data_IF_085984678834
#
_entry.id   IF_085984678834
#
_cell.length_a   1.000
_cell.length_b   1.000
_cell.length_c   1.000
_cell.angle_alpha   90.00
_cell.angle_beta   90.00
_cell.angle_gamma   90.00
#
_symmetry.space_group_name_H-M   'P 1'
#
loop_
_entity.id
_entity.type
_entity.pdbx_description
1 polymer ?
#
# COMPACT_ATOMS: atom_id res chain seq x y z
N UNK A 1 21.15 36.24 28.08
CA UNK A 1 21.34 34.68 27.36
C UNK A 1 20.08 34.20 28.13
N UNK A 2 19.93 34.40 29.70
CA UNK A 2 18.81 33.41 30.37
C UNK A 2 16.97 33.22 29.78
N UNK A 3 17.26 34.81 29.29
CA UNK A 3 15.44 34.72 28.63
C UNK A 3 15.52 34.21 27.51
N UNK A 4 16.09 34.22 26.24
CA UNK A 4 16.19 33.48 25.17
C UNK A 4 16.32 32.43 25.11
N UNK A 5 17.17 31.65 25.84
CA UNK A 5 17.42 30.28 25.94
C UNK A 5 15.83 29.49 26.92
N UNK A 6 14.93 30.34 27.49
CA UNK A 6 13.62 30.04 28.36
C UNK A 6 13.09 29.90 27.15
N UNK A 7 12.74 31.17 25.93
CA UNK A 7 12.05 31.01 25.09
C UNK A 7 11.90 30.17 23.90
N UNK A 8 12.90 29.79 23.75
CA UNK A 8 13.48 28.51 22.64
C UNK A 8 13.02 27.11 23.65
N UNK A 9 13.46 27.26 24.47
CA UNK A 9 13.24 25.66 25.37
C UNK A 9 11.55 25.49 25.60
N UNK A 10 10.59 26.62 25.32
CA UNK A 10 8.81 26.92 25.43
C UNK A 10 8.52 26.36 24.18
N UNK A 11 9.56 26.90 22.84
CA UNK A 11 9.02 26.41 21.59
C UNK A 11 9.27 25.17 21.42
N UNK A 12 10.14 24.64 22.06
CA UNK A 12 10.40 22.77 21.52
C UNK A 12 9.67 22.26 22.48
N UNK A 13 9.63 22.83 23.75
CA UNK A 13 8.45 22.01 24.50
C UNK A 13 7.12 21.78 24.21
N UNK A 14 6.69 22.81 23.18
CA UNK A 14 5.39 22.87 22.75
C UNK A 14 5.16 21.65 21.47
N UNK A 15 6.41 21.95 20.61
CA UNK A 15 6.81 20.69 19.50
C UNK A 15 6.99 19.11 20.21
N UNK A 16 7.85 19.33 20.92
CA UNK A 16 7.60 17.68 22.04
C UNK A 16 6.17 17.33 21.96
N UNK A 17 5.54 18.11 23.16
CA UNK A 17 4.21 18.02 23.43
C UNK A 17 3.31 17.55 22.19
N UNK A 18 2.95 18.08 21.65
CA UNK A 18 1.95 18.47 20.45
C UNK A 18 2.18 16.51 19.82
N UNK A 19 3.71 16.74 19.52
CA UNK A 19 4.08 15.35 18.51
C UNK A 19 4.06 14.17 19.26
N UNK A 20 4.37 13.95 20.82
CA UNK A 20 3.80 12.85 21.80
C UNK A 20 2.46 12.63 21.71
N UNK A 21 1.53 13.75 22.09
CA UNK A 21 -0.03 13.63 21.96
C UNK A 21 -0.35 12.78 20.19
N UNK A 22 0.23 13.43 19.36
CA UNK A 22 0.12 12.39 18.02
C UNK A 22 -0.01 11.37 18.17
N UNK A 23 1.35 10.90 18.56
CA UNK A 23 1.89 9.31 18.92
C UNK A 23 0.78 8.68 19.85
N UNK A 24 0.43 9.35 20.86
CA UNK A 24 -0.48 8.58 21.47
C UNK A 24 -1.96 8.18 21.31
N UNK A 25 -2.34 9.05 19.56
CA UNK A 25 -3.55 8.88 19.10
C UNK A 25 -4.56 10.44 19.42
N UNK A 26 -4.42 11.28 20.90
CA UNK A 26 -4.66 12.85 20.99
C UNK A 26 -4.73 13.55 19.53
N UNK A 27 -5.80 13.91 19.23
CA UNK A 27 -5.84 14.89 17.57
C UNK A 27 -5.17 16.08 18.39
N UNK A 28 -4.97 17.16 17.31
CA UNK A 28 -4.22 18.58 18.10
C UNK A 28 -5.61 19.47 17.68
N UNK A 29 -5.34 20.01 18.82
CA UNK A 29 -6.49 21.33 19.22
C UNK A 29 -6.59 22.52 18.03
N UNK A 30 -7.70 22.90 17.90
CA UNK A 30 -7.87 23.63 17.13
C UNK A 30 -6.97 24.93 17.04
N UNK A 31 -6.58 25.62 15.82
CA UNK A 31 -5.65 26.41 15.40
C UNK A 31 -4.05 25.99 16.03
N UNK A 32 -3.77 25.08 16.84
CA UNK A 32 -2.62 24.28 17.00
C UNK A 32 -1.77 24.51 16.21
N UNK A 33 -2.05 23.60 15.15
CA UNK A 33 -1.03 23.12 13.64
C UNK A 33 -0.10 24.62 13.40
N UNK A 34 -0.79 25.78 13.28
CA UNK A 34 -1.30 27.26 13.25
C UNK A 34 0.59 27.70 14.01
N UNK A 35 -0.05 27.43 15.27
CA UNK A 35 0.58 27.94 16.27
C UNK A 35 2.16 27.19 16.50
N UNK A 36 1.83 25.89 16.82
CA UNK A 36 3.03 24.71 15.89
C UNK A 36 4.05 25.15 14.58
N UNK A 37 3.53 25.62 13.61
CA UNK A 37 3.91 25.57 12.63
C UNK A 37 4.85 27.06 12.30
N UNK A 38 4.38 28.26 13.48
CA UNK A 38 5.10 29.71 13.41
C UNK A 38 6.27 28.98 14.70
N UNK A 39 5.80 28.06 15.47
CA UNK A 39 7.37 28.14 16.44
C UNK A 39 7.99 27.34 16.09
N UNK A 40 7.59 26.30 14.78
CA UNK A 40 8.51 25.61 14.25
C UNK A 40 9.57 26.86 13.19
N UNK A 41 9.17 27.49 12.81
CA UNK A 41 9.49 28.61 11.78
C UNK A 41 10.08 29.88 12.64
N UNK A 42 10.06 29.94 13.90
CA UNK A 42 10.98 30.93 14.66
C UNK A 42 12.48 30.19 14.90
N UNK A 43 12.18 28.40 15.57
CA UNK A 43 13.08 28.18 15.97
C UNK A 43 14.30 27.74 14.98
N UNK A 44 13.50 27.61 14.12
CA UNK A 44 14.89 27.16 12.31
C UNK A 44 15.31 29.27 12.43
N UNK A 45 15.31 29.93 13.05
CA UNK A 45 15.65 31.48 12.49
C UNK A 45 16.20 31.53 13.71
N UNK A 46 16.79 30.62 15.02
CA UNK A 46 17.85 31.00 16.28
C UNK A 46 19.10 30.33 15.36
N UNK A 47 19.98 30.64 16.28
CA UNK A 47 20.57 30.28 16.26
C UNK A 47 21.15 28.31 16.69
N UNK A 48 19.47 27.42 17.00
CA UNK A 48 19.18 25.93 17.45
C UNK A 48 18.80 25.57 16.18
N UNK A 49 18.14 26.14 15.15
CA UNK A 49 17.44 25.82 14.35
C UNK A 49 18.31 24.66 13.45
N UNK A 50 19.66 24.84 13.15
CA UNK A 50 20.15 23.42 13.28
C UNK A 50 19.86 22.39 13.47
N UNK A 51 19.91 22.20 15.01
CA UNK A 51 19.74 21.46 15.94
C UNK A 51 18.49 20.08 15.65
N UNK A 52 17.05 21.13 15.86
CA UNK A 52 15.85 20.50 15.16
C UNK A 52 15.67 19.10 14.87
N UNK A 53 16.92 19.32 13.83
CA UNK A 53 16.31 17.79 12.85
C UNK A 53 17.22 16.66 13.32
N UNK A 54 17.88 17.11 14.28
CA UNK A 54 18.97 16.02 15.22
C UNK A 54 17.78 15.91 16.55
N UNK A 55 17.14 16.16 16.84
CA UNK A 55 16.20 16.48 18.19
C UNK A 55 15.18 16.25 17.96
N UNK A 56 14.82 16.22 16.47
CA UNK A 56 13.42 15.63 16.00
C UNK A 56 13.39 13.94 16.00
N UNK A 57 15.09 13.90 15.24
CA UNK A 57 15.07 12.14 15.06
C UNK A 57 15.58 11.91 16.68
N UNK A 58 16.39 11.56 17.56
CA UNK A 58 17.17 11.14 18.21
C UNK A 58 15.73 11.51 20.11
N UNK A 59 15.23 12.26 19.96
CA UNK A 59 14.64 12.24 20.94
C UNK A 59 12.94 12.21 20.54
N UNK A 60 12.43 13.12 19.77
CA UNK A 60 10.70 13.38 19.94
C UNK A 60 10.42 11.80 19.19
N UNK A 61 10.70 11.05 18.00
CA UNK A 61 10.58 10.71 16.82
C UNK A 61 10.93 9.40 17.90
N UNK A 62 12.27 8.98 18.51
CA UNK A 62 12.43 7.82 19.42
C UNK A 62 11.02 7.30 20.28
N UNK A 63 11.03 8.72 21.26
CA UNK A 63 10.40 8.34 22.32
C UNK A 63 8.66 8.52 21.30
N UNK A 64 8.28 8.93 20.57
CA UNK A 64 7.00 8.86 19.98
C UNK A 64 6.98 6.89 19.34
N UNK A 65 7.40 6.79 19.16
CA UNK A 65 8.38 5.05 18.17
C UNK A 65 8.22 3.94 19.65
N UNK A 66 8.47 4.73 20.53
CA UNK A 66 8.65 3.72 21.58
C UNK A 66 6.98 3.64 22.18
N UNK A 67 6.13 4.66 22.36
CA UNK A 67 4.77 4.44 22.51
C UNK A 67 4.55 3.12 21.65
N UNK A 68 4.38 3.72 20.20
CA UNK A 68 3.98 2.79 19.38
C UNK A 68 4.46 1.04 19.45
N UNK A 69 5.94 0.48 19.75
CA UNK A 69 6.12 -0.19 19.73
C UNK A 69 5.64 -0.92 21.25
N UNK A 70 5.77 -0.37 22.27
CA UNK A 70 4.99 -0.43 23.57
C UNK A 70 3.66 -0.92 23.43
N UNK A 71 2.47 -0.22 22.70
CA UNK A 71 1.20 -0.70 22.31
C UNK A 71 1.29 -1.98 21.20
N UNK A 72 2.12 -2.32 20.63
CA UNK A 72 2.54 -3.48 19.93
C UNK A 72 2.42 -4.76 20.93
N UNK A 73 3.47 -4.66 22.21
CA UNK A 73 4.11 -5.20 23.22
C UNK A 73 3.27 -5.63 23.74
N UNK A 74 2.25 -5.00 23.78
CA UNK A 74 1.04 -5.39 24.97
C UNK A 74 0.23 -6.48 24.60
N UNK A 75 0.38 -6.59 23.95
CA UNK A 75 -0.60 -8.17 23.19
C UNK A 75 0.17 -9.02 23.59
N UNK A 76 -0.54 -10.48 23.91
CA UNK A 76 0.66 -11.51 24.11
C UNK A 76 -0.12 -12.85 22.99
N UNK A 77 0.50 -13.04 21.66
CA UNK A 77 0.00 -13.53 21.08
C UNK A 77 1.00 -13.63 19.60
N UNK A 78 1.94 -14.42 19.26
CA UNK A 78 2.49 -14.38 18.02
C UNK A 78 1.56 -14.38 16.63
N UNK A 79 0.36 -14.93 16.61
CA UNK A 79 -1.10 -14.43 15.34
C UNK A 79 -1.94 -12.68 15.72
N UNK A 80 -2.17 -12.73 17.11
CA UNK A 80 -2.31 -11.37 17.06
C UNK A 80 -1.09 -10.09 16.67
N UNK A 81 0.22 -10.30 16.94
CA UNK A 81 1.15 -9.64 16.30
C UNK A 81 1.34 -8.52 14.69
N UNK A 82 0.88 -9.81 14.42
CA UNK A 82 0.95 -9.68 13.17
C UNK A 82 -0.33 -8.51 12.57
N UNK A 83 -1.73 -8.49 13.23
CA UNK A 83 -2.49 -8.09 13.10
C UNK A 83 -2.84 -6.73 13.94
N UNK A 84 -2.16 -6.65 14.81
CA UNK A 84 -1.78 -5.65 15.75
C UNK A 84 -0.43 -4.60 15.02
N UNK A 85 0.11 -5.37 14.14
CA UNK A 85 1.63 -4.61 13.38
C UNK A 85 0.69 -3.96 12.13
N UNK A 86 0.10 -4.30 11.85
CA UNK A 86 -1.16 -3.96 10.50
C UNK A 86 -1.67 -3.00 11.31
N UNK A 87 -2.65 -2.93 12.08
CA UNK A 87 -3.48 -1.88 12.35
C UNK A 87 -2.45 -0.22 13.11
N UNK A 88 -1.21 -0.66 13.64
CA UNK A 88 -0.52 -0.28 13.89
C UNK A 88 0.51 1.17 12.82
N UNK A 89 0.76 -0.08 12.08
CA UNK A 89 0.99 1.02 10.79
C UNK A 89 -0.06 1.45 10.09
N UNK A 90 -1.30 1.48 9.82
CA UNK A 90 -2.20 1.66 8.70
C UNK A 90 -2.06 3.22 9.81
N UNK A 91 -2.46 3.61 11.11
CA UNK A 91 -2.86 4.80 12.28
C UNK A 91 -1.38 5.60 11.66
N UNK A 92 0.10 4.39 11.24
CA UNK A 92 1.05 5.76 11.66
C UNK A 92 1.31 6.43 10.26
N UNK A 93 0.72 4.98 9.49
CA UNK A 93 1.29 5.68 8.15
C UNK A 93 0.27 6.76 7.50
N UNK A 94 -1.10 7.01 7.90
CA UNK A 94 -2.38 7.83 6.83
C UNK A 94 -2.67 8.55 8.09
N UNK A 95 -2.58 8.66 9.52
CA UNK A 95 -2.47 9.49 10.28
C UNK A 95 -1.52 10.20 10.87
N UNK A 96 -0.20 9.74 11.93
CA UNK A 96 0.73 10.47 12.39
C UNK A 96 1.70 10.63 11.85
N UNK A 97 1.61 10.21 10.47
CA UNK A 97 2.85 10.76 9.52
C UNK A 97 2.69 11.71 8.83
N UNK A 98 1.22 12.09 8.42
CA UNK A 98 1.29 13.06 7.32
C UNK A 98 0.79 14.42 8.50
N UNK A 99 0.55 14.34 9.48
CA UNK A 99 0.38 15.12 11.03
C UNK A 99 1.60 15.66 11.34
N UNK A 100 2.79 14.95 11.34
CA UNK A 100 4.48 14.86 11.65
C UNK A 100 4.35 15.71 10.54
N UNK A 101 4.40 15.88 9.42
CA UNK A 101 4.70 16.14 8.00
C UNK A 101 4.02 17.89 7.94
N UNK A 102 2.93 17.96 9.06
CA UNK A 102 2.39 18.97 9.12
C UNK A 102 2.98 19.95 9.90
N UNK A 103 3.14 19.56 11.37
CA UNK A 103 3.24 20.38 12.15
C UNK A 103 4.97 20.73 11.73
N UNK A 104 5.34 19.86 10.67
CA UNK A 104 7.09 20.08 10.91
C UNK A 104 7.80 20.63 9.57
N UNK A 105 6.49 20.73 8.50
CA UNK A 105 6.17 21.59 7.64
C UNK A 105 7.36 22.11 7.18
N UNK A 106 7.92 23.31 7.80
CA UNK A 106 8.95 24.11 8.03
C UNK A 106 10.49 23.42 7.69
N UNK A 107 10.73 21.95 8.42
CA UNK A 107 11.65 21.41 8.47
C UNK A 107 12.19 20.44 6.55
N UNK A 108 11.01 20.70 6.07
CA UNK A 108 11.19 20.25 4.56
C UNK A 108 10.09 18.89 4.97
N UNK A 109 9.10 18.85 4.08
CA UNK A 109 8.73 17.44 4.35
C UNK A 109 8.94 16.23 4.39
N UNK A 110 9.54 16.04 2.91
CA UNK A 110 10.19 14.86 2.35
C UNK A 110 11.63 14.32 3.91
N UNK A 111 12.22 15.00 4.82
CA UNK A 111 13.43 15.05 5.59
C UNK A 111 12.28 14.50 6.54
N UNK A 112 11.37 15.15 7.05
CA UNK A 112 9.90 14.33 7.96
C UNK A 112 9.89 13.09 7.74
N UNK A 113 9.78 12.96 6.86
CA UNK A 113 8.94 11.79 6.19
C UNK A 113 10.14 10.41 6.11
N UNK A 114 10.87 10.92 5.69
CA UNK A 114 12.10 9.77 5.42
C UNK A 114 12.85 9.76 6.67
N UNK A 115 12.78 10.47 8.11
CA UNK A 115 13.34 10.29 9.46
C UNK A 115 12.20 9.23 10.05
N UNK A 116 10.85 9.97 9.80
CA UNK A 116 9.99 9.35 10.64
C UNK A 116 9.49 6.79 9.61
N UNK A 117 9.71 7.08 8.56
CA UNK A 117 9.88 6.02 8.00
C UNK A 117 10.84 4.95 8.19
N UNK A 118 12.32 5.90 8.27
CA UNK A 118 13.67 4.58 8.76
C UNK A 118 13.02 4.49 9.83
N UNK A 119 13.02 5.35 11.01
CA UNK A 119 12.35 5.01 12.53
C UNK A 119 11.42 4.14 12.88
N UNK A 120 10.10 3.87 11.77
CA UNK A 120 9.52 3.01 12.12
C UNK A 120 10.54 1.72 11.89
N UNK A 121 10.78 1.74 10.67
CA UNK A 121 11.60 0.44 10.74
C UNK A 121 12.69 -0.05 11.93
N UNK A 122 13.70 0.94 11.87
CA UNK A 122 14.76 0.54 12.80
C UNK A 122 14.58 0.18 14.46
N UNK A 123 13.39 0.98 14.61
CA UNK A 123 13.04 1.16 16.47
C UNK A 123 11.69 0.32 16.41
N UNK A 124 10.87 0.30 15.22
CA UNK A 124 9.57 -0.92 15.94
C UNK A 124 9.55 -2.11 15.16
N UNK A 125 9.75 -2.17 13.23
CA UNK A 125 9.94 -3.40 13.03
C UNK A 125 11.02 -4.66 13.21
N UNK A 126 12.41 -4.09 13.37
CA UNK A 126 13.52 -4.75 13.26
C UNK A 126 13.79 -5.19 15.11
N UNK A 127 12.30 -5.00 15.61
CA UNK A 127 12.90 -5.75 17.15
C UNK A 127 11.46 -6.88 16.93
N UNK A 128 11.16 -6.99 15.70
CA UNK A 128 10.21 -8.75 15.99
C UNK A 128 10.64 -9.39 14.92
N UNK A 129 11.04 -11.01 14.96
CA UNK A 129 11.24 -11.58 13.96
C UNK A 129 9.99 -11.95 12.59
N UNK A 130 10.28 -10.75 11.95
CA UNK A 130 8.81 -10.57 11.12
C UNK A 130 9.08 -11.57 10.21
N UNK A 131 9.95 -12.70 10.19
CA UNK A 131 10.42 -13.59 9.10
C UNK A 131 9.97 -14.83 9.59
N UNK A 132 9.62 -14.85 11.01
CA UNK A 132 8.78 -16.02 11.52
C UNK A 132 7.37 -15.63 11.39
N UNK A 133 7.08 -14.52 11.63
CA UNK A 133 5.42 -14.45 11.79
C UNK A 133 5.01 -14.36 10.06
N UNK A 134 5.70 -14.12 9.05
CA UNK A 134 5.34 -14.31 7.52
C UNK A 134 5.11 -15.54 7.65
N UNK A 135 6.16 -16.28 7.75
CA UNK A 135 6.34 -17.86 8.17
C UNK A 135 4.84 -18.28 7.93
N UNK A 136 4.88 -18.29 9.13
CA UNK A 136 3.63 -18.60 10.24
C UNK A 136 2.70 -17.99 9.63
N UNK A 137 2.11 -16.96 8.73
CA UNK A 137 0.82 -16.80 8.68
C UNK A 137 0.85 -16.41 6.63
N UNK A 138 1.48 -17.45 6.05
CA UNK A 138 1.89 -17.59 4.82
C UNK A 138 0.45 -17.50 3.86
N UNK A 139 -0.87 -17.73 4.18
CA UNK A 139 -2.16 -17.82 3.26
C UNK A 139 -2.96 -16.05 3.40
N UNK A 140 -2.37 -15.46 4.92
CA UNK A 140 -2.98 -13.95 4.68
C UNK A 140 -2.13 -12.82 5.34
N UNK A 141 -1.30 -12.59 4.61
CA UNK A 141 -0.82 -11.61 4.78
C UNK A 141 -1.57 -10.07 4.18
N UNK A 142 -1.76 -9.57 5.01
CA UNK A 142 -2.55 -7.95 5.03
C UNK A 142 -2.07 -7.22 3.39
N UNK A 143 -2.68 -6.35 2.77
CA UNK A 143 -2.00 -5.36 1.93
C UNK A 143 -1.37 -4.07 2.85
N UNK A 144 -1.60 -4.28 3.53
CA UNK A 144 -0.96 -2.82 4.58
C UNK A 144 0.44 -3.24 4.56
N UNK A 145 0.31 -4.42 5.24
CA UNK A 145 1.98 -5.23 5.48
C UNK A 145 2.74 -5.43 4.47
N UNK A 146 2.32 -5.18 3.30
CA UNK A 146 2.86 -5.71 1.89
C UNK A 146 2.99 -3.90 1.44
N UNK A 147 2.36 -3.18 1.57
CA UNK A 147 2.48 -1.62 1.33
C UNK A 147 3.44 -1.28 2.52
N UNK A 148 3.50 -1.89 3.47
CA UNK A 148 5.09 -1.70 4.48
C UNK A 148 6.35 -1.44 4.15
N UNK A 149 6.21 -2.81 3.90
CA UNK A 149 7.30 -3.46 3.40
C UNK A 149 8.21 -2.59 2.30
N UNK A 150 7.28 -2.38 1.30
CA UNK A 150 7.78 -1.75 -0.09
C UNK A 150 7.94 -0.23 0.32
N UNK A 151 6.95 0.66 1.04
CA UNK A 151 7.70 1.92 1.32
C UNK A 151 8.91 2.17 2.30
N UNK A 152 8.67 1.12 3.19
CA UNK A 152 10.24 1.35 4.08
C UNK A 152 11.22 0.99 2.69
N UNK A 153 11.21 -0.03 2.09
CA UNK A 153 12.74 -0.02 1.21
C UNK A 153 12.70 0.87 0.21
N UNK A 154 12.32 2.05 -0.30
CA UNK A 154 12.90 2.91 -0.69
C UNK A 154 13.09 4.51 -0.80
N UNK A 155 13.12 4.17 1.02
CA UNK A 155 13.85 5.31 1.64
C UNK A 155 14.81 4.81 1.93
N UNK A 156 15.63 3.77 1.98
CA UNK A 156 16.88 3.43 2.04
C UNK A 156 17.62 4.25 1.33
N UNK A 157 18.22 5.91 1.99
CA UNK A 157 19.12 6.98 1.56
C UNK A 157 20.17 6.07 2.15
N UNK A 158 20.74 5.06 2.61
CA UNK A 158 21.65 5.17 3.95
C UNK A 158 22.62 3.59 2.91
N UNK A 159 22.50 3.69 2.16
CA UNK A 159 23.27 1.71 1.58
C UNK A 159 23.13 1.36 2.21
N UNK A 160 24.43 0.18 1.95
CA UNK A 160 24.08 -1.24 2.27
C UNK A 160 24.41 -1.56 4.03
N UNK A 161 23.28 -1.58 4.67
CA UNK A 161 23.11 -1.84 6.30
C UNK A 161 22.84 -3.29 6.22
N UNK A 162 22.65 -3.79 7.27
CA UNK A 162 22.62 -5.14 8.05
C UNK A 162 20.63 -5.24 8.13
N UNK A 163 20.52 -4.17 8.57
CA UNK A 163 18.67 -3.74 8.26
C UNK A 163 18.34 -3.40 7.18
N UNK A 164 19.09 -2.77 6.05
CA UNK A 164 19.30 -3.22 4.78
C UNK A 164 18.49 -4.35 4.47
N UNK A 165 19.62 -5.13 4.15
CA UNK A 165 19.38 -7.01 3.71
C UNK A 165 18.32 -7.66 4.75
N UNK A 166 17.97 -7.32 5.84
CA UNK A 166 17.00 -8.35 6.49
C UNK A 166 15.44 -7.68 5.82
N UNK A 167 15.67 -6.50 5.70
CA UNK A 167 14.26 -5.53 4.77
C UNK A 167 14.30 -5.93 3.38
N UNK A 168 15.09 -6.53 2.88
CA UNK A 168 15.46 -6.73 1.24
C UNK A 168 15.08 -8.61 1.42
N UNK A 169 15.24 -9.49 2.24
CA UNK A 169 14.75 -10.41 2.39
C UNK A 169 13.47 -10.63 2.49
N UNK A 170 12.51 -9.51 3.49
CA UNK A 170 11.56 -9.64 4.23
C UNK A 170 10.63 -9.79 3.07
N UNK A 171 10.85 -8.31 1.93
CA UNK A 171 10.21 -7.94 0.77
C UNK A 171 10.09 -9.06 -0.39
N UNK A 172 11.86 -10.03 -0.49
CA UNK A 172 11.59 -10.94 -1.19
C UNK A 172 10.35 -12.33 -0.91
N UNK A 173 10.57 -12.49 0.26
CA UNK A 173 9.74 -13.38 0.82
C UNK A 173 8.32 -12.96 0.87
N UNK A 174 8.04 -11.86 1.11
CA UNK A 174 6.68 -11.11 0.89
C UNK A 174 5.75 -11.59 -0.59
N UNK A 175 7.08 -10.96 -1.45
CA UNK A 175 6.44 -11.06 -2.88
C UNK A 175 6.29 -12.97 -3.24
N UNK A 176 7.18 -13.51 -3.18
CA UNK A 176 7.34 -14.84 -3.37
C UNK A 176 6.10 -15.80 -2.85
N UNK A 177 5.64 -15.60 -1.21
CA UNK A 177 4.59 -15.86 -1.03
C UNK A 177 3.06 -15.63 -1.36
N UNK A 178 3.38 -14.01 -1.99
CA UNK A 178 1.93 -13.53 -3.05
C UNK A 178 1.81 -14.26 -4.46
N UNK A 179 3.35 -14.59 -4.40
CA UNK A 179 3.22 -15.56 -6.10
C UNK A 179 3.02 -17.07 -5.72
N UNK A 180 2.98 -17.27 -4.63
CA UNK A 180 3.23 -18.97 -4.57
C UNK A 180 1.25 -18.49 -4.22
N UNK A 181 0.53 -17.67 -3.25
CA UNK A 181 -0.73 -17.99 -2.78
C UNK A 181 -2.09 -17.85 -4.39
N UNK A 182 -0.95 -16.94 -5.10
CA UNK A 182 -1.99 -16.46 -6.33
C UNK A 182 -1.77 -17.30 -7.42
N UNK A 183 -0.53 -18.02 -7.57
CA UNK A 183 -0.25 -19.49 -8.13
C UNK A 183 -1.76 -20.71 -7.54
N UNK A 184 -1.45 -21.03 -6.11
CA UNK A 184 -2.75 -21.70 -5.31
C UNK A 184 -3.96 -21.17 -5.67
N UNK A 185 -4.20 -20.17 -5.76
CA UNK A 185 -5.50 -19.58 -6.06
C UNK A 185 -5.90 -19.63 -7.21
N UNK A 186 -4.74 -19.30 -8.44
CA UNK A 186 -5.54 -19.72 -9.78
C UNK A 186 -5.62 -20.95 -10.30
N UNK A 187 -4.78 -21.95 -9.53
CA UNK A 187 -4.91 -23.47 -9.80
C UNK A 187 -6.38 -23.99 -9.01
N UNK A 188 -6.38 -23.95 -7.70
CA UNK A 188 -7.59 -23.92 -7.22
C UNK A 188 -9.06 -23.33 -7.87
N UNK A 189 -8.80 -21.96 -8.54
CA UNK A 189 -9.92 -21.62 -9.30
C UNK A 189 -10.33 -22.66 -11.25
N UNK A 190 -9.02 -22.88 -11.05
CA UNK A 190 -8.64 -23.75 -12.50
C UNK A 190 -9.67 -24.99 -12.09
N UNK A 191 -8.95 -25.49 -11.21
CA UNK A 191 -9.47 -26.91 -10.69
C UNK A 191 -10.86 -27.35 -10.70
N UNK A 192 -11.38 -26.30 -9.99
CA UNK A 192 -12.73 -25.89 -9.62
C UNK A 192 -13.73 -25.57 -10.89
N UNK A 193 -12.91 -24.94 -12.01
CA UNK A 193 -13.74 -24.43 -13.13
C UNK A 193 -13.59 -25.98 -13.62
N UNK A 194 -12.53 -26.64 -13.90
CA UNK A 194 -12.84 -28.52 -14.42
C UNK A 194 -13.50 -28.93 -14.25
N UNK A 195 -13.46 -29.03 -12.91
CA UNK A 195 -14.52 -29.86 -12.04
C UNK A 195 -16.26 -29.54 -12.34
N UNK A 196 -16.25 -28.67 -12.27
CA UNK A 196 -17.42 -27.62 -12.72
C UNK A 196 -17.72 -28.17 -14.23
N UNK A 197 -17.16 -27.94 -15.14
CA UNK A 197 -17.36 -28.61 -16.83
C UNK A 197 -17.48 -29.57 -16.68
N UNK A 198 -16.88 -30.39 -15.65
CA UNK A 198 -17.21 -32.23 -15.59
C UNK A 198 -18.50 -32.47 -15.40
N UNK A 199 -19.15 -31.62 -14.16
CA UNK A 199 -20.23 -31.79 -14.29
C UNK A 199 -21.35 -31.63 -15.15
N UNK A 200 -20.94 -30.39 -15.99
CA UNK A 200 -21.84 -29.93 -17.50
C UNK A 200 -21.44 -31.05 -18.96
N UNK A 201 -21.24 -32.17 -18.45
CA UNK A 201 -21.43 -32.86 -19.40
C UNK A 201 -22.59 -32.52 -20.46
N UNK A 202 -22.68 -32.69 -21.50
CA UNK A 202 -24.36 -32.46 -22.55
C UNK A 202 -24.87 -33.51 -21.92
N UNK A 203 -25.83 -33.33 -21.64
CA UNK A 203 -26.95 -34.70 -22.18
C UNK A 203 -26.86 -34.76 -23.20
N UNK A 204 -26.90 -35.89 -23.51
CA UNK A 204 -26.99 -36.69 -24.82
C UNK A 204 -28.87 -36.99 -24.41
N UNK A 205 -29.12 -36.29 -25.52
CA UNK A 205 -30.25 -36.14 -26.30
C UNK A 205 -30.56 -37.74 -26.71
N UNK A 206 -30.97 -38.54 -26.23
CA UNK A 206 -31.47 -39.71 -26.21
C UNK A 206 -33.23 -39.67 -26.76
N UNK A 207 -33.39 -40.69 -28.21
CA UNK A 207 -34.75 -40.83 -28.87
C UNK A 207 -35.42 -40.06 -30.09
N UNK A 208 -35.50 -40.45 -31.32
CA UNK A 208 -36.00 -40.73 -32.46
C UNK A 208 -35.86 -41.73 -33.14
N UNK A 209 -36.42 -42.45 -33.17
CA UNK A 209 -36.42 -44.04 -34.69
C UNK A 209 -37.28 -42.89 -35.15
N UNK A 210 -37.12 -43.31 -36.49
CA UNK A 210 -38.09 -43.61 -37.64
C UNK A 210 -37.50 -44.14 -39.04
N UNK A 211 -38.55 -45.10 -38.82
CA UNK A 211 -38.32 -45.72 -40.31
C UNK A 211 -38.96 -45.05 -41.40
N UNK A 212 -37.84 -45.47 -42.41
CA UNK A 212 -38.63 -45.20 -44.16
C UNK A 212 -37.81 -44.68 -44.85
N UNK A 213 -37.30 -44.93 -46.08
CA UNK A 213 -37.26 -46.28 -46.72
C UNK A 213 -36.14 -46.37 -47.80
N UNK A 214 -35.79 -47.57 -48.73
CA UNK A 214 -34.43 -47.71 -48.97
C UNK A 214 -34.60 -47.53 -50.21
N UNK A 215 -34.59 -46.50 -51.36
CA UNK A 215 -34.65 -46.82 -53.06
C UNK A 215 -33.72 -45.71 -53.34
N UNK A 216 -32.36 -46.43 -54.28
CA UNK A 216 -31.83 -45.44 -55.42
C UNK A 216 -30.50 -44.88 -54.87
N UNK A 217 -29.85 -46.27 -54.75
CA UNK A 217 -28.13 -44.95 -55.57
C UNK A 217 -27.82 -44.16 -56.01
N UNK A 218 -27.47 -42.85 -55.54
CA UNK A 218 -26.59 -41.81 -55.86
C UNK A 218 -26.45 -41.06 -54.67
N UNK A 219 -25.05 -40.92 -54.04
CA UNK A 219 -24.63 -39.94 -53.37
C UNK A 219 -24.03 -39.41 -54.56
N UNK A 220 -24.54 -37.73 -54.43
CA UNK A 220 -24.26 -36.51 -54.82
C UNK A 220 -24.83 -35.07 -54.31
N UNK A 221 -24.12 -34.74 -53.91
CA UNK A 221 -24.57 -33.62 -53.32
C UNK A 221 -23.96 -32.48 -53.68
N UNK A 222 -24.70 -31.81 -54.83
CA UNK A 222 -24.35 -31.03 -55.80
C UNK A 222 -23.85 -29.14 -55.00
N UNK A 223 -22.88 -29.50 -55.41
CA UNK A 223 -22.52 -27.48 -55.18
C UNK A 223 -22.96 -26.88 -55.93
N UNK A 224 -23.75 -25.93 -55.92
CA UNK A 224 -23.87 -24.97 -57.43
C UNK A 224 -24.24 -23.71 -56.64
N UNK A 225 -23.40 -22.89 -57.27
CA UNK A 225 -23.09 -21.52 -57.20
C UNK A 225 -23.90 -20.51 -57.32
N UNK A 226 -23.32 -18.87 -57.45
CA UNK A 226 -23.65 -17.74 -57.89
C UNK A 226 -24.68 -17.49 -57.37
N UNK A 227 -24.62 -15.83 -56.69
CA UNK A 227 -23.54 -14.74 -57.23
C UNK A 227 -23.10 -14.14 -56.34
N UNK A 228 -21.95 -14.32 -56.49
CA UNK A 228 -20.93 -12.79 -55.66
C UNK A 228 -21.36 -12.02 -56.05
N UNK A 229 -21.02 -10.51 -55.61
CA UNK A 229 -20.17 -9.58 -55.79
C UNK A 229 -19.63 -8.81 -54.80
N UNK A 230 -18.18 -8.45 -54.61
CA UNK A 230 -17.48 -7.70 -53.91
C UNK A 230 -16.98 -6.52 -54.26
N UNK A 231 -17.65 -5.11 -53.73
CA UNK A 231 -16.92 -3.86 -53.51
C UNK A 231 -16.62 -3.60 -52.61
N UNK A 232 -15.14 -2.87 -51.91
CA UNK A 232 -14.29 -1.93 -51.76
C UNK A 232 -14.30 -0.58 -52.18
N UNK A 233 -14.91 0.51 -50.95
CA UNK A 233 -14.10 1.57 -50.92
C UNK A 233 -14.65 2.80 -50.52
N UNK A 234 -14.46 3.54 -49.55
CA UNK A 234 -13.68 4.92 -48.94
C UNK A 234 -14.76 5.62 -49.17
N UNK A 235 -15.49 6.48 -48.15
CA UNK A 235 -15.11 7.85 -48.27
C UNK A 235 -16.21 8.51 -47.46
N UNK A 236 -15.73 9.45 -46.09
CA UNK A 236 -15.96 10.68 -45.75
C UNK A 236 -17.08 11.17 -46.74
N UNK A 237 -17.78 12.64 -46.10
CA UNK A 237 -17.12 14.15 -45.71
C UNK A 237 -17.82 14.58 -44.52
N UNK A 238 -16.71 15.02 -43.76
CA UNK A 238 -16.91 16.01 -42.75
C UNK A 238 -17.98 17.48 -42.72
N UNK A 239 -19.17 17.78 -42.57
CA UNK A 239 -19.62 19.26 -42.54
C UNK A 239 -19.65 19.94 -41.21
N UNK A 240 -19.39 20.92 -41.37
CA UNK A 240 -19.08 21.73 -39.90
C UNK A 240 -20.19 22.85 -39.96
N UNK A 241 -21.09 23.45 -38.86
CA UNK A 241 -21.43 24.61 -39.05
C UNK A 241 -21.18 25.45 -37.47
N UNK A 242 -21.00 26.71 -38.62
CA UNK A 242 -20.72 28.21 -37.22
C UNK A 242 -21.98 28.92 -36.91
N UNK A 243 -21.80 29.03 -35.54
CA UNK A 243 -22.67 30.63 -35.34
C UNK A 243 -23.59 31.17 -35.61
N UNK A 244 -24.69 31.78 -35.34
CA UNK A 244 -25.60 32.53 -35.16
C UNK A 244 -25.40 33.33 -33.96
N UNK A 245 -25.27 34.45 -34.32
CA UNK A 245 -25.38 35.86 -33.26
C UNK A 245 -26.27 36.55 -33.04
N UNK A 246 -26.69 36.97 -31.98
CA UNK A 246 -27.82 37.60 -31.59
C UNK A 246 -27.44 38.47 -29.93
#
# INVERSE_FOLDING_TARGET
MTLIFKNIHVLIFSIYTAVINVFKGEGLLPNELYCLNENTRRLLRTDMGFFIKEYFQNQILTKGLSIILDEIQKHEGETQDLFVLTQVWDKFFTEILPTLQAILYPLQELTVRQMALLGFRDLVLMKFSLDDLLRKNLSLIPASITQMLLVLQVNESRGPSKEYYQLERLVVLGQTLLMELRIKIRNKIFVNFYFLCSLLSPVVEQEGEMYLERVGNLLRHSMTNAHSDIYLKFNQPSVFYIQKIE
#
